data_IF_780728152281
#
_entry.id   IF_780728152281
#
_cell.length_a   1.000
_cell.length_b   1.000
_cell.length_c   1.000
_cell.angle_alpha   90.00
_cell.angle_beta   90.00
_cell.angle_gamma   90.00
#
_symmetry.space_group_name_H-M   'P 1'
#
loop_
_entity.id
_entity.type
_entity.pdbx_description
1 polymer ?
#
# COMPACT_ATOMS: atom_id res chain seq x y z
N UNK A 1 -5.59 -1.95 -28.04
CA UNK A 1 -7.00 -0.85 -27.35
C UNK A 1 -6.58 -0.02 -26.74
N UNK A 2 -6.90 1.43 -27.08
CA UNK A 2 -6.52 2.31 -26.19
C UNK A 2 -7.47 2.78 -25.04
N UNK A 3 -7.15 2.20 -23.83
CA UNK A 3 -8.21 2.35 -22.70
C UNK A 3 -8.57 3.72 -22.92
N UNK A 4 -10.11 3.79 -22.65
CA UNK A 4 -10.46 5.17 -22.46
C UNK A 4 -10.23 5.86 -21.03
N UNK A 5 -9.18 6.93 -20.03
CA UNK A 5 -9.42 7.17 -18.84
C UNK A 5 -11.04 7.86 -18.67
N UNK A 6 -11.87 6.71 -17.55
CA UNK A 6 -12.89 6.40 -16.82
C UNK A 6 -12.85 7.99 -15.89
N UNK A 7 -12.48 8.86 -15.94
CA UNK A 7 -12.12 10.12 -15.19
C UNK A 7 -14.19 10.00 -14.76
N UNK A 8 -14.37 10.52 -13.42
CA UNK A 8 -15.42 10.43 -12.95
C UNK A 8 -16.07 11.07 -13.07
N UNK A 9 -17.20 10.94 -13.69
CA UNK A 9 -18.56 12.14 -13.94
C UNK A 9 -18.74 12.86 -12.18
N UNK A 10 -18.02 14.01 -11.84
CA UNK A 10 -18.36 14.84 -10.92
C UNK A 10 -17.15 15.11 -9.69
N UNK A 11 -16.05 14.44 -10.45
CA UNK A 11 -15.05 15.01 -9.99
C UNK A 11 -14.73 14.36 -8.59
N UNK A 12 -15.34 13.48 -8.37
CA UNK A 12 -15.41 12.63 -7.10
C UNK A 12 -14.06 11.41 -7.18
N UNK A 13 -13.10 11.40 -6.66
CA UNK A 13 -12.84 9.89 -6.67
C UNK A 13 -13.17 9.04 -5.38
N UNK A 14 -12.96 7.63 -5.58
CA UNK A 14 -12.84 6.41 -4.62
C UNK A 14 -11.60 6.77 -4.21
N UNK A 15 -11.51 6.37 -3.00
CA UNK A 15 -10.24 6.53 -1.65
C UNK A 15 -8.68 5.25 -2.63
N UNK A 16 -9.68 4.55 -3.43
CA UNK A 16 -8.95 3.64 -4.10
C UNK A 16 -8.02 4.65 -4.92
N UNK A 17 -9.08 4.94 -6.20
CA UNK A 17 -8.25 6.02 -7.13
C UNK A 17 -7.27 7.26 -6.74
N UNK A 18 -8.05 7.46 -5.26
CA UNK A 18 -7.02 8.98 -4.88
C UNK A 18 -6.05 7.71 -4.00
N UNK A 19 -5.60 7.00 -3.72
CA UNK A 19 -4.35 6.09 -3.50
C UNK A 19 -3.49 5.76 -4.94
N UNK A 20 -3.85 5.44 -5.67
CA UNK A 20 -3.16 4.80 -6.98
C UNK A 20 -2.87 6.53 -7.66
N UNK A 21 -3.21 7.30 -7.71
CA UNK A 21 -3.30 8.95 -8.24
C UNK A 21 -2.03 9.81 -7.30
N UNK A 22 -2.15 8.94 -6.16
CA UNK A 22 -0.94 9.43 -4.95
C UNK A 22 0.12 8.70 -5.33
N UNK A 23 0.08 7.73 -5.78
CA UNK A 23 1.34 6.74 -5.73
C UNK A 23 2.42 7.36 -7.17
N UNK A 24 1.29 7.82 -8.08
CA UNK A 24 1.64 8.13 -9.40
C UNK A 24 2.18 9.16 -8.91
N UNK A 25 2.17 10.27 -8.27
CA UNK A 25 1.95 11.61 -7.62
C UNK A 25 3.35 11.40 -6.79
N UNK A 26 3.94 10.94 -6.63
CA UNK A 26 5.13 10.64 -6.04
C UNK A 26 6.52 9.43 -6.56
N UNK A 27 6.04 9.37 -8.26
CA UNK A 27 6.81 8.77 -8.96
C UNK A 27 6.91 7.17 -9.05
N UNK A 28 5.66 6.55 -8.16
CA UNK A 28 6.01 5.11 -8.97
C UNK A 28 5.82 4.86 -9.90
N UNK A 29 6.90 3.66 -10.35
CA UNK A 29 6.48 3.24 -11.67
C UNK A 29 6.03 1.83 -11.78
N UNK A 30 6.12 0.95 -10.66
CA UNK A 30 5.74 -0.19 -10.13
C UNK A 30 5.30 -0.76 -8.84
N UNK A 31 4.17 -1.61 -8.83
CA UNK A 31 3.99 -1.91 -7.28
C UNK A 31 3.61 -3.77 -7.71
N UNK A 32 4.49 -3.97 -6.53
CA UNK A 32 4.15 -5.42 -6.55
C UNK A 32 3.57 -5.74 -5.55
N UNK A 33 2.78 -7.10 -5.93
CA UNK A 33 2.24 -7.29 -4.87
C UNK A 33 0.75 -8.67 -5.47
N UNK A 34 -0.17 -8.98 -4.53
CA UNK A 34 -0.90 -10.07 -4.65
C UNK A 34 -2.69 -9.59 -4.50
N UNK A 35 -3.34 -9.92 -5.86
CA UNK A 35 -4.30 -9.19 -5.86
C UNK A 35 -5.45 -10.20 -4.57
N UNK A 36 -6.48 -8.74 -3.98
CA UNK A 36 -7.00 -9.73 -2.76
C UNK A 36 -8.37 -8.65 -2.94
N UNK A 37 -9.26 -8.91 -2.03
CA UNK A 37 -10.77 -8.33 -1.90
C UNK A 37 -10.58 -7.13 -1.17
N UNK A 38 -9.71 -6.98 -0.16
CA UNK A 38 -9.69 -6.05 1.20
C UNK A 38 -9.07 -4.50 0.21
N UNK A 39 -8.45 -4.67 -0.95
CA UNK A 39 -8.06 -3.44 -1.90
C UNK A 39 -8.54 -3.65 -3.31
N UNK A 40 -9.80 -4.19 -3.74
CA UNK A 40 -10.21 -4.55 -4.76
C UNK A 40 -10.04 -3.31 -5.45
N UNK A 41 -10.33 -2.14 -5.05
CA UNK A 41 -10.68 -0.51 -5.29
C UNK A 41 -9.97 -0.15 -6.06
N UNK A 42 -7.93 -0.42 -5.03
CA UNK A 42 -7.01 -0.19 -5.68
C UNK A 42 -6.09 -0.60 -7.08
N UNK A 43 -6.67 -2.38 -7.02
CA UNK A 43 -6.63 -2.84 -8.31
C UNK A 43 -7.01 -2.24 -9.54
N UNK A 44 -8.49 -2.10 -9.13
CA UNK A 44 -9.50 -1.27 -10.11
C UNK A 44 -8.82 -0.27 -10.91
N UNK A 45 -8.47 0.70 -9.76
CA UNK A 45 -7.67 1.71 -10.45
C UNK A 45 -6.55 1.74 -11.06
N UNK A 46 -5.65 0.66 -10.44
CA UNK A 46 -4.78 0.41 -11.28
C UNK A 46 -4.68 -0.44 -12.43
N UNK A 47 -5.89 -0.79 -12.67
CA UNK A 47 -6.01 -1.44 -14.40
C UNK A 47 -6.66 -0.52 -15.49
N UNK A 48 -6.68 0.85 -14.80
CA UNK A 48 -6.81 2.10 -15.36
C UNK A 48 -5.67 2.99 -16.09
N UNK A 49 -4.78 2.78 -14.88
CA UNK A 49 -3.59 3.87 -15.61
C UNK A 49 -2.45 2.94 -16.19
N UNK A 50 -1.74 3.38 -17.41
CA UNK A 50 -1.01 2.99 -18.55
C UNK A 50 0.48 2.81 -17.61
N UNK A 51 0.60 4.18 -16.35
CA UNK A 51 1.83 4.85 -16.33
C UNK A 51 2.50 3.92 -14.98
N UNK A 52 1.72 3.04 -14.43
CA UNK A 52 2.25 2.11 -13.04
C UNK A 52 1.82 0.53 -13.65
N UNK A 53 3.15 -0.07 -13.61
CA UNK A 53 3.52 -2.03 -13.91
C UNK A 53 2.66 -2.54 -12.42
N UNK A 54 2.12 -2.94 -12.22
CA UNK A 54 1.49 -3.78 -11.36
C UNK A 54 2.04 -5.14 -11.40
N UNK A 55 2.63 -5.78 -10.70
CA UNK A 55 3.82 -7.24 -10.93
C UNK A 55 3.12 -8.17 -9.31
N UNK A 56 2.25 -9.07 -10.36
CA UNK A 56 1.58 -9.75 -9.66
C UNK A 56 2.40 -10.67 -9.44
N UNK A 57 2.39 -11.26 -7.75
CA UNK A 57 3.15 -12.70 -6.81
C UNK A 57 2.30 -13.49 -6.38
N UNK A 58 2.78 -14.73 -6.11
CA UNK A 58 1.82 -15.85 -5.31
C UNK A 58 2.12 -15.43 -4.20
N UNK A 59 2.90 -14.60 -3.28
CA UNK A 59 3.40 -14.20 -1.54
C UNK A 59 3.24 -13.50 -1.84
N UNK A 60 2.48 -12.25 -0.49
CA UNK A 60 2.91 -11.15 -0.57
C UNK A 60 4.88 -11.21 0.45
N UNK A 61 5.07 -11.66 0.76
CA UNK A 61 6.44 -12.14 1.40
C UNK A 61 7.57 -11.88 0.44
N UNK A 62 7.00 -12.10 -1.21
CA UNK A 62 7.73 -12.45 -2.04
C UNK A 62 7.74 -11.10 -2.98
N UNK A 63 6.33 -10.28 -2.56
CA UNK A 63 6.08 -9.16 -3.21
C UNK A 63 6.93 -7.67 -2.27
N UNK A 64 7.52 -8.33 -1.00
CA UNK A 64 7.47 -7.06 -0.15
C UNK A 64 9.37 -7.39 -0.50
N UNK A 65 10.12 -8.69 -0.90
CA UNK A 65 11.30 -8.49 -1.27
C UNK A 65 11.72 -7.97 -2.50
N UNK A 66 10.76 -8.23 -3.40
CA UNK A 66 11.04 -7.72 -4.69
C UNK A 66 11.04 -6.27 -4.44
N UNK A 67 10.10 -5.47 -3.87
CA UNK A 67 9.84 -4.32 -3.47
C UNK A 67 11.00 -3.55 -2.81
N UNK A 68 11.73 -4.39 -2.05
CA UNK A 68 13.04 -4.06 -1.08
C UNK A 68 14.42 -4.15 -2.38
N UNK A 69 14.20 -4.95 -3.21
CA UNK A 69 15.18 -4.93 -4.17
C UNK A 69 15.36 -3.93 -4.90
N UNK A 70 13.85 -3.56 -5.51
CA UNK A 70 13.73 -2.35 -6.59
C UNK A 70 14.04 -1.56 -5.53
N UNK A 71 14.19 -0.94 -4.24
CA UNK A 71 14.33 0.46 -3.80
C UNK A 71 15.72 0.56 -3.82
N UNK A 72 16.24 -0.84 -3.70
CA UNK A 72 17.83 -0.72 -3.40
C UNK A 72 18.65 -0.30 -4.97
N UNK A 73 17.56 -1.01 -6.05
CA UNK A 73 18.31 -1.04 -7.56
C UNK A 73 18.40 0.52 -8.05
N UNK A 74 16.90 0.87 -7.71
CA UNK A 74 16.28 2.34 -8.47
C UNK A 74 17.12 3.56 -7.60
N UNK A 75 17.24 3.30 -6.35
CA UNK A 75 17.30 4.31 -5.02
C UNK A 75 16.36 5.32 -4.96
N UNK A 76 15.10 4.75 -5.26
CA UNK A 76 13.69 5.27 -5.10
C UNK A 76 13.32 4.20 -4.07
N UNK A 77 11.79 4.99 -3.71
CA UNK A 77 11.08 3.75 -3.17
C UNK A 77 10.67 2.85 -3.72
N UNK A 78 10.22 1.07 -3.21
CA UNK A 78 9.68 0.13 -3.49
C UNK A 78 8.46 0.24 -2.93
N UNK A 79 7.35 0.31 -3.79
CA UNK A 79 5.77 -0.30 -3.50
C UNK A 79 5.51 -1.43 -3.66
N UNK A 80 5.31 -2.17 -2.26
CA UNK A 80 4.30 -3.36 -2.25
C UNK A 80 2.62 -3.24 -1.37
N UNK A 81 1.56 -3.97 -2.52
CA UNK A 81 0.07 -4.16 -2.06
C UNK A 81 -0.35 -5.18 -1.59
N UNK A 82 -0.33 -5.28 -0.91
CA UNK A 82 -1.08 -6.84 -0.02
C UNK A 82 -2.83 -6.93 -0.43
N UNK A 83 -3.43 -7.69 -1.32
CA UNK A 83 -4.83 -8.01 -1.02
C UNK A 83 -5.53 -8.26 -0.47
N UNK A 84 -5.30 -8.27 0.56
CA UNK A 84 -6.24 -8.77 2.06
C UNK A 84 -5.59 -8.53 3.08
N UNK A 85 -6.79 -7.87 4.27
CA UNK A 85 -6.13 -7.58 5.58
C UNK A 85 -5.62 -9.00 6.50
N UNK A 86 -5.48 -8.90 7.94
CA UNK A 86 -5.29 -10.03 8.63
C UNK A 86 -3.78 -10.87 7.66
N UNK A 87 -4.13 -12.59 7.02
CA UNK A 87 -2.97 -12.86 6.48
C UNK A 87 -2.24 -12.07 5.29
N UNK A 88 -2.76 -10.89 4.86
CA UNK A 88 -1.94 -10.68 3.27
C UNK A 88 -1.38 -9.95 3.79
N UNK A 89 -1.59 -9.16 5.47
CA UNK A 89 -0.55 -7.69 6.71
C UNK A 89 0.39 -8.38 6.57
N UNK A 90 0.26 -10.04 6.99
CA UNK A 90 1.11 -10.53 8.20
C UNK A 90 2.09 -11.38 7.13
N UNK A 91 1.58 -11.16 5.83
CA UNK A 91 2.70 -11.95 4.90
C UNK A 91 4.15 -10.78 4.25
N UNK A 92 3.90 -9.86 4.91
CA UNK A 92 4.12 -8.49 4.68
C UNK A 92 5.41 -8.90 5.65
N UNK A 93 5.55 -9.01 7.08
CA UNK A 93 5.76 -9.14 8.00
C UNK A 93 7.76 -9.55 7.80
N UNK A 94 8.22 -10.23 7.13
CA UNK A 94 9.52 -11.08 6.81
C UNK A 94 9.87 -10.17 6.13
N UNK A 95 9.89 -9.67 4.87
CA UNK A 95 10.33 -8.54 4.30
C UNK A 95 10.63 -7.39 4.29
N UNK A 96 9.18 -6.83 5.18
CA UNK A 96 9.62 -5.45 6.55
C UNK A 96 10.28 -5.38 7.41
N UNK A 97 10.72 -6.44 7.94
CA UNK A 97 11.56 -6.61 9.18
C UNK A 97 13.55 -6.32 8.23
N UNK A 98 13.83 -7.32 7.17
CA UNK A 98 14.67 -7.31 6.61
C UNK A 98 14.99 -5.65 5.58
N UNK A 99 13.95 -5.11 5.01
CA UNK A 99 13.93 -3.68 4.40
C UNK A 99 14.21 -2.71 5.59
N UNK A 100 13.69 -2.89 6.82
CA UNK A 100 14.35 -2.09 8.28
C UNK A 100 15.53 -2.14 8.26
N UNK A 101 16.17 -3.44 8.55
CA UNK A 101 17.58 -3.84 9.14
C UNK A 101 18.21 -2.73 8.17
N UNK A 102 18.06 -3.25 6.39
CA UNK A 102 18.85 -2.77 5.85
C UNK A 102 18.37 -1.42 4.78
N UNK A 103 18.10 -1.06 5.86
CA UNK A 103 17.75 0.53 5.48
C UNK A 103 17.11 1.18 4.23
N UNK A 104 16.05 -0.24 3.78
CA UNK A 104 15.68 0.46 1.93
C UNK A 104 14.25 0.65 2.27
N UNK A 105 13.59 1.90 1.96
CA UNK A 105 12.71 2.82 1.55
C UNK A 105 11.33 1.69 0.91
N UNK A 106 10.78 0.87 1.41
CA UNK A 106 9.23 0.37 1.50
C UNK A 106 8.07 0.94 1.92
N UNK A 107 7.47 1.47 1.21
CA UNK A 107 6.37 1.61 1.18
C UNK A 107 5.16 -0.09 0.87
N UNK A 108 5.06 0.28 2.05
CA UNK A 108 4.07 -0.83 2.25
C UNK A 108 2.27 -1.29 2.34
N UNK A 109 1.51 -1.38 1.57
CA UNK A 109 0.24 -1.11 1.72
C UNK A 109 -0.54 -2.22 1.94
N UNK A 110 -1.74 -2.35 3.00
CA UNK A 110 -2.51 -3.24 3.37
C UNK A 110 -4.00 -2.57 3.18
N UNK A 111 -4.85 -3.60 2.98
CA UNK A 111 -5.97 -3.24 3.50
C UNK A 111 -6.47 -3.97 4.93
N UNK A 112 -7.39 -2.64 5.32
CA UNK A 112 -7.88 -2.99 6.73
C UNK A 112 -9.01 -3.29 6.53
N UNK A 113 -9.60 -3.66 7.63
CA UNK A 113 -11.35 -3.93 8.17
C UNK A 113 -11.76 -2.26 8.05
N UNK A 114 -12.91 -2.50 8.10
CA UNK A 114 -14.26 -1.23 7.26
C UNK A 114 -14.20 -0.90 9.13
N UNK A 115 -13.84 0.65 8.94
CA UNK A 115 -14.08 1.36 10.36
C UNK A 115 -15.55 0.63 11.13
N UNK A 116 -16.38 0.47 10.79
CA UNK A 116 -17.46 -0.14 11.26
C UNK A 116 -17.65 -1.41 12.10
N UNK A 117 -16.16 -2.26 11.64
CA UNK A 117 -15.89 -3.55 12.25
C UNK A 117 -14.58 -4.12 12.85
N UNK A 118 -13.66 -2.59 13.40
CA UNK A 118 -12.56 -3.04 13.79
C UNK A 118 -12.95 -3.11 15.31
N UNK A 119 -12.46 -3.86 15.90
CA UNK A 119 -12.51 -4.24 17.76
C UNK A 119 -13.51 -5.39 17.74
N UNK A 120 -14.18 -6.14 16.66
CA UNK A 120 -15.25 -7.23 16.89
C UNK A 120 -14.85 -8.50 16.63
N UNK A 121 -13.68 -8.86 16.72
CA UNK A 121 -13.04 -9.83 16.11
C UNK A 121 -13.79 -10.75 14.88
N UNK A 122 -13.65 -9.33 14.37
CA UNK A 122 -13.95 -9.66 12.73
C UNK A 122 -13.14 -10.79 11.81
N UNK A 123 -13.81 -11.28 11.01
CA UNK A 123 -13.02 -12.25 10.06
C UNK A 123 -11.59 -11.57 9.52
N UNK A 124 -10.32 -12.61 9.60
CA UNK A 124 -8.99 -12.13 9.23
C UNK A 124 -8.92 -10.46 9.94
N UNK A 125 -9.01 -10.36 11.47
CA UNK A 125 -8.88 -9.24 11.64
C UNK A 125 -7.61 -9.39 12.31
N UNK A 126 -6.64 -8.65 12.55
CA UNK A 126 -5.61 -8.29 13.13
C UNK A 126 -5.64 -6.78 13.35
N UNK A 127 -4.80 -6.46 14.83
CA UNK A 127 -4.34 -5.23 14.79
C UNK A 127 -2.50 -5.03 14.36
N UNK A 128 -2.92 -4.41 12.72
CA UNK A 128 -1.51 -3.91 11.80
C UNK A 128 -1.01 -3.13 12.45
N UNK A 129 -1.25 -2.26 13.41
CA UNK A 129 -0.87 -0.93 14.06
C UNK A 129 -0.03 -1.44 14.95
N UNK A 130 -0.31 -2.50 16.19
CA UNK A 130 0.79 -3.24 16.67
C UNK A 130 1.84 -3.80 16.03
N UNK A 131 1.18 -4.94 15.05
CA UNK A 131 2.01 -5.89 14.10
C UNK A 131 3.35 -5.14 13.39
N UNK A 132 2.96 -4.16 12.44
CA UNK A 132 4.01 -3.29 12.11
C UNK A 132 4.68 -2.21 12.84
N UNK A 133 4.68 -1.48 13.97
CA UNK A 133 5.29 -0.75 14.28
C UNK A 133 6.54 -0.95 14.49
N UNK A 134 7.18 -2.36 15.33
CA UNK A 134 8.77 -2.68 15.51
C UNK A 134 9.37 -2.94 14.21
N UNK A 135 8.68 -2.90 12.74
CA UNK A 135 9.61 -3.45 12.09
C UNK A 135 9.47 -1.97 10.83
N UNK A 136 8.26 -0.87 10.81
CA UNK A 136 8.36 0.47 10.28
C UNK A 136 9.07 1.36 10.50
N UNK A 137 9.22 2.34 10.14
CA UNK A 137 9.65 3.71 10.65
C UNK A 137 7.93 4.22 10.92
N UNK A 138 7.14 4.10 10.81
CA UNK A 138 6.11 4.46 10.92
C UNK A 138 4.94 4.07 10.18
N UNK A 139 3.72 3.83 11.10
CA UNK A 139 2.51 2.74 10.42
C UNK A 139 1.31 3.86 10.35
N UNK A 140 0.23 3.64 9.74
CA UNK A 140 -1.06 4.56 9.47
C UNK A 140 -2.04 3.81 9.34
N UNK A 141 -3.17 4.08 9.41
CA UNK A 141 -4.28 3.90 9.63
C UNK A 141 -4.96 4.76 8.78
N UNK A 142 -5.39 4.67 7.32
CA UNK A 142 -6.23 5.80 7.30
C UNK A 142 -7.24 6.35 7.30
N UNK A 143 -7.98 7.30 7.95
CA UNK A 143 -8.88 7.84 8.91
C UNK A 143 -10.14 7.65 7.72
N UNK A 144 -9.87 8.81 6.63
CA UNK A 144 -10.96 9.05 5.70
C UNK A 144 -10.28 8.88 4.14
N UNK A 145 -11.37 8.64 3.32
CA UNK A 145 -10.94 8.69 1.48
C UNK A 145 -10.20 10.09 1.05
N UNK A 146 -10.61 11.52 1.65
CA UNK A 146 -9.77 12.55 1.88
C UNK A 146 -8.40 12.76 2.57
N UNK A 147 -8.16 12.10 3.22
CA UNK A 147 -6.33 11.75 4.11
C UNK A 147 -5.83 10.95 3.10
N UNK A 148 -6.43 10.17 2.61
CA UNK A 148 -5.53 9.48 1.57
C UNK A 148 -3.83 10.46 0.79
N UNK A 149 -4.55 10.91 0.07
CA UNK A 149 -2.87 12.03 -0.64
C UNK A 149 -2.29 12.41 0.73
N UNK A 150 -2.54 13.01 1.73
CA UNK A 150 -2.18 13.37 2.42
C UNK A 150 -0.91 12.19 2.87
N UNK A 151 -1.42 11.36 3.85
CA UNK A 151 -0.39 10.42 4.28
C UNK A 151 0.42 9.48 3.13
N UNK A 152 -0.35 9.14 2.03
CA UNK A 152 0.60 8.68 1.44
C UNK A 152 2.29 9.45 0.80
N UNK A 153 1.98 11.08 0.66
CA UNK A 153 3.15 11.74 1.00
C UNK A 153 4.01 11.79 1.62
N UNK A 154 2.83 11.77 3.34
CA UNK A 154 3.74 11.57 4.52
C UNK A 154 4.62 10.41 4.19
N UNK A 155 3.79 9.01 3.66
CA UNK A 155 4.66 8.07 3.80
C UNK A 155 5.90 7.88 3.44
N UNK A 156 5.80 8.44 1.37
CA UNK A 156 6.93 8.35 0.95
C UNK A 156 8.36 9.81 1.69
N UNK A 157 7.83 10.62 1.88
CA UNK A 157 8.69 11.58 2.84
C UNK A 157 9.62 10.57 3.96
N UNK A 158 8.94 9.82 4.82
CA UNK A 158 9.12 9.15 6.27
C UNK A 158 9.89 8.14 5.41
N UNK A 159 9.99 7.45 4.73
CA UNK A 159 10.65 6.17 3.89
C UNK A 159 11.80 6.79 3.69
N UNK A 160 11.92 8.24 2.87
CA UNK A 160 12.77 8.34 1.74
C UNK A 160 13.88 9.27 2.94
N UNK A 161 13.44 9.64 4.34
CA UNK A 161 14.25 10.09 5.02
C UNK A 161 15.34 9.85 5.52
N UNK A 162 16.79 10.28 6.03
CA UNK A 162 17.82 10.13 5.87
C UNK A 162 17.78 8.82 7.49
N UNK A 163 18.07 7.59 7.76
CA UNK A 163 18.10 6.66 7.98
C UNK A 163 16.51 5.95 7.10
N UNK A 164 16.66 5.86 5.87
CA UNK A 164 15.88 5.40 5.26
C UNK A 164 15.17 4.37 5.97
N UNK A 165 14.05 3.66 5.19
CA UNK A 165 13.38 2.39 6.29
C UNK A 165 11.73 1.98 5.52
N UNK A 166 11.05 1.10 6.14
CA UNK A 166 9.94 0.45 5.19
C UNK A 166 8.71 1.61 6.15
N UNK A 167 7.85 1.85 5.65
CA UNK A 167 6.93 2.17 6.08
C UNK A 167 5.38 1.20 5.99
N UNK A 168 4.51 1.61 6.93
CA UNK A 168 3.07 0.90 6.25
C UNK A 168 1.69 1.80 6.29
N UNK A 169 1.32 1.51 5.03
CA UNK A 169 -0.23 1.92 5.30
C UNK A 169 -1.51 0.99 5.23
N UNK A 170 -2.14 1.22 6.23
CA UNK A 170 -3.55 0.22 6.13
C UNK A 170 -4.70 1.43 5.65
N UNK A 171 -5.25 0.68 4.96
CA UNK A 171 -6.52 0.86 4.10
C UNK A 171 -7.77 0.47 4.60
N UNK A 172 -8.29 1.23 5.41
CA UNK A 172 -10.10 0.58 5.73
C UNK A 172 -11.03 0.00 4.46
N UNK A 173 -11.49 -0.77 4.49
CA UNK A 173 -12.14 -1.25 3.17
C UNK A 173 -13.24 -0.16 2.88
N UNK A 174 -13.86 0.64 3.81
CA UNK A 174 -14.96 1.15 3.88
C UNK A 174 -14.16 2.94 3.15
N UNK A 175 -13.17 2.82 3.38
CA UNK A 175 -12.06 4.26 2.68
C UNK A 175 -11.66 4.42 1.36
N UNK A 176 -11.58 2.96 0.89
CA UNK A 176 -11.46 2.99 -0.72
C UNK A 176 -12.62 2.84 -1.06
N UNK A 177 -13.20 2.80 -1.24
CA UNK A 177 -14.78 2.66 -1.87
C UNK A 177 -15.17 3.81 -2.43
#
# INVERSE_FOLDING_TARGET
MTKTPTTPLGGRMSGGQAAVEALRAEGTRHVFGLIGSATMEMFDALYDVDDVTFIGVHDERTGTHMADGYARASGGAGVVLAGQNGPGATNLVTGLAQAKAAYSPVISIAGALSTAHQYRDAFQEVDQQALFAPITKKTWTVPSADRVPEIFREAFRTALAPRRGPVQVNLPRDVLA
#
